data_IF_326888205878
#
_entry.id   IF_326888205878
#
_cell.length_a   1.000
_cell.length_b   1.000
_cell.length_c   1.000
_cell.angle_alpha   90.00
_cell.angle_beta   90.00
_cell.angle_gamma   90.00
#
_symmetry.space_group_name_H-M   'P 1'
#
loop_
_entity.id
_entity.type
_entity.pdbx_description
1 polymer ?
#
# COMPACT_ATOMS: atom_id res chain seq x y z
N UNK A 1 8.80 25.22 -5.84
CA UNK A 1 8.54 26.28 -3.99
C UNK A 1 8.63 24.67 -3.70
N UNK A 2 9.29 24.14 -3.54
CA UNK A 2 9.47 24.04 -1.65
C UNK A 2 8.56 24.19 -0.89
N UNK A 3 8.02 23.70 -0.02
CA UNK A 3 7.50 23.40 1.45
C UNK A 3 6.97 22.28 2.05
N UNK A 4 7.86 21.10 1.31
CA UNK A 4 7.47 20.05 2.22
C UNK A 4 9.26 19.53 3.21
N UNK A 5 9.54 20.23 3.05
CA UNK A 5 11.89 20.40 3.73
C UNK A 5 11.86 20.34 5.20
N UNK A 6 10.82 20.61 5.98
CA UNK A 6 11.34 20.79 7.12
C UNK A 6 10.68 19.87 8.63
N UNK A 7 9.53 19.08 8.19
CA UNK A 7 9.32 17.76 8.87
C UNK A 7 10.26 16.79 8.73
N UNK A 8 10.42 16.26 7.50
CA UNK A 8 11.27 15.58 7.43
C UNK A 8 12.68 15.29 7.54
N UNK A 9 13.31 16.48 8.10
CA UNK A 9 15.12 16.65 8.10
C UNK A 9 14.93 16.14 10.12
N UNK A 10 14.06 15.85 10.31
CA UNK A 10 14.26 15.63 11.79
C UNK A 10 13.86 14.17 12.68
N UNK A 11 13.76 13.56 11.55
CA UNK A 11 13.59 11.54 12.11
C UNK A 11 15.06 10.96 11.18
N UNK A 12 16.26 10.91 12.23
CA UNK A 12 17.32 9.81 12.20
C UNK A 12 17.04 8.32 11.17
N UNK A 13 17.01 8.00 9.98
CA UNK A 13 16.82 6.65 10.21
C UNK A 13 15.61 6.27 9.04
N UNK A 14 14.96 7.72 8.75
CA UNK A 14 13.96 8.52 7.64
C UNK A 14 14.44 7.90 5.85
N UNK A 15 15.33 8.81 6.39
CA UNK A 15 16.66 9.55 4.77
C UNK A 15 16.22 8.24 4.10
N UNK A 16 16.77 6.82 4.33
CA UNK A 16 16.67 6.10 3.32
C UNK A 16 15.42 5.24 2.84
N UNK A 17 14.31 5.44 3.53
CA UNK A 17 13.10 4.88 3.66
C UNK A 17 12.57 5.71 2.28
N UNK A 18 12.47 7.34 2.56
CA UNK A 18 11.65 7.96 1.76
C UNK A 18 12.75 8.58 0.51
N UNK A 19 13.87 8.80 0.89
CA UNK A 19 14.51 9.09 -0.82
C UNK A 19 15.52 8.19 -1.13
N UNK A 20 14.77 6.43 -0.76
CA UNK A 20 15.60 5.63 -1.39
C UNK A 20 14.14 4.25 -1.55
N UNK A 21 13.40 5.39 -1.91
CA UNK A 21 11.95 4.37 -1.78
C UNK A 21 11.88 2.80 -1.46
N UNK A 22 11.57 2.45 -0.53
CA UNK A 22 11.70 0.45 -0.19
C UNK A 22 11.75 -0.06 -0.85
N UNK A 23 12.71 -0.80 -1.83
CA UNK A 23 12.72 -1.15 -2.79
C UNK A 23 11.69 -2.54 -3.37
N UNK A 24 10.89 -2.49 -2.10
CA UNK A 24 9.50 -3.90 -1.70
C UNK A 24 7.89 -3.51 -2.10
N UNK A 25 7.96 -2.30 -2.26
CA UNK A 25 6.59 -1.60 -1.77
C UNK A 25 5.80 -1.76 -3.37
N UNK A 26 6.34 -1.77 -4.42
CA UNK A 26 5.63 -1.52 -5.67
C UNK A 26 6.88 -2.18 -6.94
N UNK A 27 7.92 -2.97 -6.05
CA UNK A 27 9.32 -3.06 -7.05
C UNK A 27 9.39 -4.35 -7.27
N UNK A 28 9.51 -5.29 -6.36
CA UNK A 28 9.15 -6.72 -5.79
C UNK A 28 7.95 -7.46 -6.36
N UNK A 29 8.11 -7.81 -8.15
CA UNK A 29 6.96 -8.11 -8.86
C UNK A 29 7.83 -9.52 -8.35
N UNK A 30 7.29 -10.87 -7.32
CA UNK A 30 8.09 -11.90 -7.73
C UNK A 30 7.87 -12.76 -8.81
N UNK A 31 7.71 -13.64 -8.69
CA UNK A 31 7.25 -14.51 -9.70
C UNK A 31 5.42 -14.35 -9.83
N UNK A 32 5.14 -13.44 -9.32
CA UNK A 32 3.74 -12.62 -9.13
C UNK A 32 3.42 -12.01 -10.67
N UNK A 33 2.53 -12.65 -11.57
CA UNK A 33 2.16 -12.26 -12.87
C UNK A 33 0.59 -11.09 -13.01
N UNK A 34 0.15 -11.58 -12.10
CA UNK A 34 -1.41 -11.29 -12.01
C UNK A 34 -1.03 -9.83 -11.51
N UNK A 35 -1.01 -8.45 -11.90
CA UNK A 35 -1.52 -7.05 -10.94
C UNK A 35 -2.24 -7.05 -10.27
N UNK A 36 -3.64 -7.55 -9.94
CA UNK A 36 -4.42 -7.50 -8.73
C UNK A 36 -4.22 -8.10 -7.67
N UNK A 37 -2.82 -9.61 -8.15
CA UNK A 37 -2.61 -10.69 -6.50
C UNK A 37 -1.29 -9.44 -6.25
N UNK A 38 -0.99 -8.67 -7.12
CA UNK A 38 0.26 -7.98 -6.38
C UNK A 38 0.00 -6.63 -5.97
N UNK A 39 -1.05 -6.12 -6.15
CA UNK A 39 -2.14 -5.08 -5.53
C UNK A 39 -2.29 -5.20 -4.37
N UNK A 40 -2.85 -6.55 -4.30
CA UNK A 40 -3.61 -7.13 -2.67
C UNK A 40 -2.46 -7.66 -2.09
N UNK A 41 -1.11 -8.10 -2.48
CA UNK A 41 -0.12 -8.68 -1.46
C UNK A 41 0.72 -7.37 -1.22
N UNK A 42 0.82 -6.29 -2.14
CA UNK A 42 1.68 -4.66 -1.13
C UNK A 42 0.56 -4.51 -0.46
N UNK A 43 -0.50 -4.27 -0.42
CA UNK A 43 -1.93 -4.00 0.40
C UNK A 43 -1.71 -4.46 1.93
N UNK A 44 -1.69 -5.52 1.45
CA UNK A 44 -1.27 -6.71 2.88
C UNK A 44 -0.15 -6.60 3.83
N UNK A 45 1.13 -6.85 2.86
CA UNK A 45 2.63 -6.42 3.74
C UNK A 45 2.58 -4.86 4.23
N UNK A 46 1.96 -3.67 3.61
CA UNK A 46 2.13 -2.24 4.26
C UNK A 46 0.98 -2.59 5.15
N UNK A 47 -0.06 -3.20 5.62
CA UNK A 47 -0.84 -3.41 6.47
C UNK A 47 -0.29 -3.82 7.56
N UNK A 48 0.60 -5.12 7.48
CA UNK A 48 0.97 -5.95 8.37
C UNK A 48 2.29 -5.36 9.31
N UNK A 49 2.63 -4.54 8.54
CA UNK A 49 4.08 -3.34 9.16
C UNK A 49 3.65 -3.10 10.73
N UNK A 50 2.42 -3.03 11.06
CA UNK A 50 1.79 -2.35 12.34
C UNK A 50 2.14 -3.12 13.25
N UNK A 51 2.71 -4.68 12.86
CA UNK A 51 3.09 -6.08 13.39
C UNK A 51 4.69 -6.01 13.52
N UNK A 52 5.08 -6.18 12.25
CA UNK A 52 6.16 -6.04 12.18
C UNK A 52 7.46 -4.36 12.42
N UNK A 53 6.80 -3.60 12.36
CA UNK A 53 7.79 -2.16 12.11
C UNK A 53 6.70 -1.65 12.73
N UNK A 54 5.96 -1.15 13.47
CA UNK A 54 5.24 -0.28 14.14
C UNK A 54 5.80 0.98 14.21
N UNK A 55 7.14 1.33 14.41
CA UNK A 55 7.71 3.19 14.04
C UNK A 55 7.37 3.39 12.85
N UNK A 56 7.07 2.31 11.68
CA UNK A 56 7.28 2.77 10.06
C UNK A 56 5.32 3.28 9.96
N UNK A 57 4.92 2.32 10.28
CA UNK A 57 3.00 1.91 10.47
C UNK A 57 3.11 3.72 10.70
N UNK A 58 3.75 3.70 12.10
CA UNK A 58 3.23 5.56 12.49
C UNK A 58 3.65 6.48 11.95
N UNK A 59 4.87 6.49 11.11
CA UNK A 59 5.25 7.37 9.83
C UNK A 59 4.40 7.62 9.03
N UNK A 60 3.75 6.27 8.22
CA UNK A 60 2.91 6.45 7.57
C UNK A 60 1.70 6.97 7.76
N UNK A 61 1.30 6.63 8.64
CA UNK A 61 -0.42 7.30 9.26
C UNK A 61 -0.19 8.86 9.30
N UNK A 62 1.10 9.41 9.72
CA UNK A 62 1.25 10.98 10.14
C UNK A 62 1.49 12.05 8.97
N UNK A 63 2.16 11.12 8.18
CA UNK A 63 2.73 11.81 6.97
C UNK A 63 1.90 11.26 5.42
N UNK A 64 1.55 9.89 5.77
CA UNK A 64 0.71 9.59 4.39
C UNK A 64 -0.37 10.28 3.25
N UNK A 65 -0.76 11.01 3.73
CA UNK A 65 -1.95 11.80 3.07
C UNK A 65 -1.46 12.65 2.41
N UNK A 66 0.05 13.11 3.15
CA UNK A 66 0.57 14.55 2.34
C UNK A 66 1.37 14.00 0.69
N UNK A 67 1.69 12.27 1.04
CA UNK A 67 2.09 11.54 0.12
C UNK A 67 1.04 11.00 -1.05
N UNK A 68 -0.25 10.92 -1.16
CA UNK A 68 -1.02 10.44 -1.37
C UNK A 68 -1.46 11.66 -2.39
N UNK A 69 -1.34 13.00 -2.49
CA UNK A 69 -1.31 13.54 -3.53
C UNK A 69 0.15 14.63 -4.13
N UNK A 70 1.49 13.88 -3.67
CA UNK A 70 2.56 14.10 -3.74
C UNK A 70 2.64 13.84 -5.25
N UNK A 71 3.78 14.57 -6.01
CA UNK A 71 4.31 15.02 -7.39
C UNK A 71 5.68 13.78 -7.48
N UNK A 72 6.24 13.69 -5.99
CA UNK A 72 7.52 12.92 -5.77
C UNK A 72 6.56 11.58 -4.50
N UNK A 73 7.91 10.60 -4.80
CA UNK A 73 8.11 9.04 -3.70
C UNK A 73 7.38 8.51 -4.38
N UNK A 74 6.60 7.67 -3.69
CA UNK A 74 5.86 6.89 -4.13
C UNK A 74 4.63 6.57 -4.77
N UNK A 75 3.85 7.45 -4.84
CA UNK A 75 2.35 7.64 -5.74
C UNK A 75 2.73 7.59 -7.01
N UNK A 76 4.07 8.17 -7.64
CA UNK A 76 4.57 7.98 -8.97
C UNK A 76 4.37 6.70 -9.43
N UNK A 77 4.63 5.67 -8.69
CA UNK A 77 4.89 4.16 -8.84
C UNK A 77 3.91 3.24 -8.87
N UNK A 78 2.71 3.77 -7.79
CA UNK A 78 1.63 3.36 -7.57
C UNK A 78 0.72 3.67 -8.57
N UNK A 79 0.65 4.73 -8.85
CA UNK A 79 -0.14 5.27 -10.40
C UNK A 79 0.65 4.61 -11.64
N UNK A 80 1.52 4.01 -11.16
CA UNK A 80 2.35 3.33 -12.84
C UNK A 80 1.34 2.13 -12.78
N UNK A 81 1.53 1.13 -11.74
CA UNK A 81 1.40 -0.15 -11.33
C UNK A 81 -0.21 -0.23 -11.43
N UNK A 82 -1.15 0.55 -10.74
CA UNK A 82 -2.59 0.70 -11.14
C UNK A 82 -3.22 0.69 -12.60
N UNK A 83 -2.41 1.84 -13.35
CA UNK A 83 -2.38 1.73 -14.86
C UNK A 83 -2.17 1.14 -15.90
N UNK A 84 -1.16 0.40 -15.40
CA UNK A 84 -1.25 -0.75 -16.08
C UNK A 84 -2.12 -2.26 -15.88
N UNK A 85 -2.45 -2.39 -14.59
CA UNK A 85 -3.33 -3.22 -14.21
C UNK A 85 -5.25 -2.65 -14.93
N UNK A 86 -5.53 -1.18 -15.02
CA UNK A 86 -5.94 -0.83 -15.75
C UNK A 86 -6.05 -0.70 -17.62
N UNK A 87 -4.89 -0.96 -18.20
CA UNK A 87 -5.13 -0.49 -19.33
C UNK A 87 -4.64 -2.37 -19.87
N UNK A 88 -4.60 -3.38 -18.71
CA UNK A 88 -4.90 -4.76 -19.30
C UNK A 88 -6.22 -5.27 -19.01
N UNK A 89 -7.19 -4.42 -18.31
CA UNK A 89 -8.30 -4.52 -17.71
C UNK A 89 -8.82 -5.82 -16.76
N UNK A 90 -7.68 -5.89 -16.23
CA UNK A 90 -7.61 -6.84 -14.88
C UNK A 90 -7.83 -5.87 -13.50
N UNK A 91 -7.63 -4.56 -13.60
CA UNK A 91 -8.55 -3.81 -12.70
C UNK A 91 -9.94 -2.55 -13.25
N UNK A 92 -10.83 -2.57 -12.64
CA UNK A 92 -11.85 -1.76 -13.69
C UNK A 92 -11.63 -0.27 -12.45
N UNK A 93 -10.79 0.55 -13.21
CA UNK A 93 -10.27 1.82 -12.92
C UNK A 93 -10.30 3.09 -13.70
N UNK A 94 -10.80 3.77 -13.59
CA UNK A 94 -11.49 5.41 -14.36
C UNK A 94 -10.36 6.44 -14.24
N UNK A 95 -9.79 6.74 -13.26
CA UNK A 95 -9.20 7.79 -12.84
C UNK A 95 -8.32 7.16 -12.12
N UNK A 96 -6.94 6.90 -12.32
CA UNK A 96 -5.71 6.46 -11.73
C UNK A 96 -5.31 6.99 -10.09
N UNK A 97 -5.09 8.21 -10.37
CA UNK A 97 -4.87 9.34 -9.30
C UNK A 97 -6.22 8.87 -8.38
N UNK A 98 -7.46 8.52 -8.59
CA UNK A 98 -8.55 8.88 -7.56
C UNK A 98 -8.21 7.82 -6.96
N UNK A 99 -8.26 6.48 -7.99
CA UNK A 99 -7.52 5.28 -7.29
C UNK A 99 -6.47 4.79 -6.56
N UNK A 100 -5.65 5.63 -6.79
CA UNK A 100 -4.38 5.72 -5.62
C UNK A 100 -4.77 6.66 -4.11
N UNK A 101 -5.76 7.78 -4.28
CA UNK A 101 -6.19 8.20 -2.73
C UNK A 101 -7.37 7.47 -2.12
N UNK A 102 -8.15 6.61 -3.23
CA UNK A 102 -9.37 5.84 -2.35
C UNK A 102 -8.07 4.39 -1.82
N UNK A 103 -7.24 3.97 -2.66
CA UNK A 103 -6.69 2.34 -1.76
C UNK A 103 -5.73 3.50 -0.62
N UNK A 104 -4.77 4.16 -0.94
CA UNK A 104 -4.15 4.76 0.23
C UNK A 104 -5.25 5.46 1.40
N UNK A 105 -6.11 6.28 1.43
CA UNK A 105 -6.68 6.51 2.13
C UNK A 105 -7.32 5.26 3.27
N UNK A 106 -8.01 4.32 2.45
CA UNK A 106 -8.53 3.15 2.95
C UNK A 106 -7.05 1.75 4.10
N UNK A 107 -6.09 2.38 3.09
CA UNK A 107 -4.78 1.47 3.84
C UNK A 107 -4.68 2.45 5.18
N UNK A 108 -4.25 3.75 4.71
CA UNK A 108 -3.72 4.69 6.00
C UNK A 108 -4.97 5.20 7.37
N UNK A 109 -5.98 4.62 6.68
CA UNK A 109 -7.59 4.03 7.76
C UNK A 109 -7.47 2.83 8.60
N UNK A 110 -6.90 1.95 7.86
CA UNK A 110 -6.61 0.77 8.64
C UNK A 110 -5.31 0.81 9.29
N UNK A 111 -4.41 0.79 8.99
CA UNK A 111 -3.04 1.22 10.06
C UNK A 111 -3.13 2.51 11.32
N UNK A 112 -4.01 3.38 11.04
CA UNK A 112 -4.46 4.01 12.11
C UNK A 112 -5.23 3.50 13.19
N UNK A 113 -6.27 2.51 12.37
CA UNK A 113 -7.32 1.48 13.19
C UNK A 113 -6.37 0.83 14.27
N UNK A 114 -5.30 -0.10 13.32
CA UNK A 114 -4.49 -1.48 14.69
C UNK A 114 -3.53 -0.76 15.36
N UNK A 115 -3.26 0.95 14.76
CA UNK A 115 -2.29 1.36 15.95
C UNK A 115 -3.13 1.48 16.89
N UNK A 116 -4.41 1.70 16.93
CA UNK A 116 -5.73 2.49 18.69
C UNK A 116 -5.74 1.42 18.83
N UNK A 117 -6.45 0.12 18.34
CA UNK A 117 -6.72 -0.99 18.58
C UNK A 117 -6.40 -2.33 18.15
N UNK A 118 -5.23 -2.23 19.20
CA UNK A 118 -3.90 -3.12 19.68
C UNK A 118 -4.50 -5.28 19.19
N UNK A 119 -5.82 -5.06 19.99
CA UNK A 119 -6.46 -6.50 20.06
C UNK A 119 -7.01 -7.13 18.75
N UNK A 120 -7.12 -6.33 17.41
CA UNK A 120 -7.20 -6.42 16.07
C UNK A 120 -6.32 -7.31 15.53
N UNK A 121 -6.74 -8.69 14.82
CA UNK A 121 -6.22 -9.42 14.26
C UNK A 121 -5.30 -8.75 12.78
N UNK A 122 -4.31 -8.25 12.36
CA UNK A 122 -3.68 -7.05 11.92
C UNK A 122 -3.79 -7.89 10.12
N UNK A 123 -3.63 -9.43 10.32
CA UNK A 123 -3.54 -10.20 9.25
C UNK A 123 -4.86 -10.19 8.40
N UNK A 124 -6.10 -10.23 9.61
CA UNK A 124 -7.40 -10.63 8.74
C UNK A 124 -7.97 -9.71 8.49
N UNK A 125 -7.69 -8.16 9.31
CA UNK A 125 -8.45 -6.87 8.69
C UNK A 125 -7.52 -6.66 7.45
N UNK A 126 -6.33 -6.52 7.36
CA UNK A 126 -5.71 -6.20 6.21
C UNK A 126 -5.79 -7.26 4.72
N UNK A 127 -6.07 -8.59 4.62
CA UNK A 127 -6.47 -9.00 3.83
C UNK A 127 -8.21 -8.83 3.54
N UNK A 128 -8.72 -8.30 4.51
CA UNK A 128 -10.06 -8.16 4.60
C UNK A 128 -9.94 -6.33 3.71
N UNK A 129 -8.97 -5.82 3.99
CA UNK A 129 -8.70 -4.70 3.16
C UNK A 129 -8.04 -4.73 1.77
N UNK A 130 -7.37 -5.65 1.81
CA UNK A 130 -6.89 -6.08 0.06
C UNK A 130 -8.52 -6.55 -0.48
N UNK A 131 -8.83 -7.28 -0.02
CA UNK A 131 -10.48 -8.13 -0.95
C UNK A 131 -11.49 -7.00 -0.89
N UNK A 132 -11.77 -6.01 -0.32
CA UNK A 132 -12.65 -4.73 -0.48
C UNK A 132 -12.07 -3.98 -2.03
N UNK A 133 -10.58 -3.70 -1.56
CA UNK A 133 -10.15 -2.42 -2.37
C UNK A 133 -9.91 -3.55 -3.88
N UNK A 134 -9.99 -4.61 -4.00
CA UNK A 134 -10.00 -4.99 -5.02
C UNK A 134 -11.50 -5.26 -6.05
N UNK A 135 -12.72 -5.95 -4.87
CA UNK A 135 -14.10 -5.36 -5.21
C UNK A 135 -14.24 -4.17 -5.70
N UNK A 136 -14.35 -2.41 -5.31
CA UNK A 136 -13.94 -1.47 -5.52
C UNK A 136 -13.31 -1.61 -6.96
N UNK A 137 -12.39 -1.87 -7.20
CA UNK A 137 -11.88 -2.37 -8.82
C UNK A 137 -12.48 -3.31 -9.29
N UNK A 138 -13.86 -3.27 -9.24
CA UNK A 138 -14.91 -4.25 -10.68
C UNK A 138 -13.97 -5.88 -10.31
N UNK A 139 -13.28 -6.05 -9.45
CA UNK A 139 -13.52 -7.70 -8.64
C UNK A 139 -14.78 -8.26 -8.31
N UNK A 140 -15.09 -9.34 -8.83
CA UNK A 140 -16.54 -9.90 -7.62
C UNK A 140 -15.57 -10.67 -6.13
N UNK A 141 -16.17 -10.87 -5.18
CA UNK A 141 -16.00 -10.96 -3.79
C UNK A 141 -15.59 -12.25 -3.92
N UNK A 142 -15.53 -13.38 -4.56
CA UNK A 142 -14.78 -14.70 -4.34
C UNK A 142 -13.78 -14.56 -5.34
N UNK A 143 -13.36 -14.11 -6.24
CA UNK A 143 -12.21 -13.40 -6.76
C UNK A 143 -11.42 -12.72 -5.90
N UNK A 144 -11.49 -11.61 -5.34
CA UNK A 144 -11.17 -10.71 -4.34
C UNK A 144 -10.65 -11.68 -2.91
N UNK A 145 -11.66 -12.43 -2.87
CA UNK A 145 -11.26 -12.86 -1.12
C UNK A 145 -10.03 -13.91 -1.66
N UNK A 146 -10.36 -15.16 -2.74
CA UNK A 146 -9.39 -15.41 -3.50
C UNK A 146 -7.69 -15.21 -3.53
N UNK A 147 -7.70 -13.79 -4.05
CA UNK A 147 -6.16 -13.01 -4.18
C UNK A 147 -6.25 -12.86 -2.61
N UNK A 148 -7.14 -12.23 -2.11
CA UNK A 148 -6.52 -11.61 -0.45
C UNK A 148 -6.37 -12.41 0.44
N UNK A 149 -6.42 -13.66 0.09
CA UNK A 149 -6.08 -14.92 1.06
C UNK A 149 -4.74 -15.94 -0.04
N UNK A 150 -4.27 -15.81 -1.13
CA UNK A 150 -2.99 -16.01 -1.39
C UNK A 150 -1.93 -15.97 -0.39
N UNK A 151 -0.95 -16.75 -0.63
CA UNK A 151 0.52 -16.69 0.16
C UNK A 151 1.18 -15.75 -0.10
N UNK A 152 1.45 -15.24 0.91
CA UNK A 152 2.22 -13.58 0.48
C UNK A 152 3.47 -14.13 -0.08
N UNK A 153 4.46 -13.40 -1.07
CA UNK A 153 6.14 -13.59 -0.61
C UNK A 153 6.26 -13.48 -0.02
N UNK A 154 7.58 -14.57 -0.06
CA UNK A 154 8.34 -14.41 1.10
C UNK A 154 9.36 -13.06 1.24
N UNK A 155 9.64 -11.83 1.54
CA UNK A 155 10.37 -11.12 1.72
C UNK A 155 11.84 -11.77 1.50
N UNK A 156 13.25 -11.17 0.94
CA UNK A 156 14.58 -12.27 1.38
C UNK A 156 14.58 -11.47 2.63
N UNK A 157 14.71 -12.21 3.32
CA UNK A 157 15.48 -11.76 4.78
C UNK A 157 16.90 -11.47 4.18
N UNK A 158 16.90 -10.22 4.79
CA UNK A 158 18.26 -9.06 4.75
C UNK A 158 18.97 -9.60 6.10
#
# INVERSE_FOLDING_TARGET
MLACRPVLGRLPGAEHIVAGGAPWWFGFHGDLKDPAEIFAASVRLTGRLQRTHPQIARILVRTGMAYLTSDSGQAPQAMRDLQAAADNGRLDIDDVRTAVAMAGGALLGVLHLLETSPDLDAERVTDQLASRLLCMFGMTRAEAQELATRPLPSLPAT
#
